data_IF_572810950360
#
_entry.id   IF_572810950360
#
_cell.length_a   1.000
_cell.length_b   1.000
_cell.length_c   1.000
_cell.angle_alpha   90.00
_cell.angle_beta   90.00
_cell.angle_gamma   90.00
#
_symmetry.space_group_name_H-M   'P 1'
#
loop_
_entity.id
_entity.type
_entity.pdbx_description
1 polymer ?
#
# COMPACT_ATOMS: atom_id res chain seq x y z
N UNK A 1 -19.43 -6.44 1.72
CA UNK A 1 -17.74 -6.76 1.70
C UNK A 1 -16.81 -7.03 3.04
N UNK A 2 -16.06 -7.72 3.15
CA UNK A 2 -15.21 -7.90 4.46
C UNK A 2 -14.01 -6.57 4.07
N UNK A 3 -13.39 -6.16 5.01
CA UNK A 3 -12.54 -4.81 4.20
C UNK A 3 -11.12 -5.47 4.58
N UNK A 4 -10.39 -5.17 3.87
CA UNK A 4 -8.87 -5.62 3.40
C UNK A 4 -8.35 -5.17 4.95
N UNK A 5 -7.71 -6.65 5.15
CA UNK A 5 -6.92 -6.04 6.63
C UNK A 5 -5.76 -5.19 6.80
N UNK A 6 -5.02 -4.57 5.90
CA UNK A 6 -4.44 -3.51 5.77
C UNK A 6 -5.61 -2.12 6.18
N UNK A 7 -6.82 -2.45 5.65
CA UNK A 7 -7.22 -1.15 5.80
C UNK A 7 -7.99 -1.07 7.12
N UNK A 8 -8.00 -2.16 7.79
CA UNK A 8 -8.69 -1.94 9.54
C UNK A 8 -7.15 -1.36 10.42
N UNK A 9 -8.47 -0.31 11.39
CA UNK A 9 -7.16 -0.32 12.71
C UNK A 9 -7.32 -1.38 13.99
N UNK A 10 -5.83 -1.22 14.10
CA UNK A 10 -5.51 -2.52 15.05
C UNK A 10 -5.02 -1.10 16.28
N UNK A 11 -6.01 -1.27 17.57
CA UNK A 11 -5.33 -0.47 18.15
C UNK A 11 -4.16 -1.19 19.51
N UNK A 12 -4.18 -2.51 19.50
CA UNK A 12 -2.69 -3.29 19.75
C UNK A 12 -1.52 -2.70 18.61
N UNK A 13 -1.30 -1.96 17.96
CA UNK A 13 -0.25 -2.42 17.17
C UNK A 13 -0.03 -0.29 17.86
N UNK A 14 1.16 0.10 18.47
CA UNK A 14 1.83 0.80 19.04
C UNK A 14 2.05 1.96 17.83
N UNK A 15 2.38 3.19 19.02
CA UNK A 15 1.47 4.43 17.83
C UNK A 15 3.55 4.22 17.07
N UNK A 16 3.52 4.51 15.74
CA UNK A 16 5.24 4.70 15.25
C UNK A 16 5.23 6.12 15.67
N UNK A 17 6.62 6.37 16.24
CA UNK A 17 7.20 7.73 16.53
C UNK A 17 7.02 8.53 15.16
N UNK A 18 6.49 9.63 15.58
CA UNK A 18 5.25 9.87 14.42
C UNK A 18 6.49 10.51 13.22
N UNK A 19 5.07 10.18 12.42
CA UNK A 19 5.75 10.34 11.05
C UNK A 19 4.91 11.91 10.32
N UNK A 20 5.70 12.18 9.83
CA UNK A 20 4.88 13.28 9.21
C UNK A 20 3.69 13.82 9.24
N UNK A 21 2.98 15.29 8.50
CA UNK A 21 1.77 15.43 8.24
C UNK A 21 1.15 14.24 7.27
N UNK A 22 -0.42 14.28 8.39
CA UNK A 22 -1.29 13.07 8.19
C UNK A 22 -1.11 11.42 8.90
N UNK A 23 0.39 11.24 9.12
CA UNK A 23 0.52 9.98 10.19
C UNK A 23 1.03 9.13 9.26
N UNK A 24 1.69 9.42 7.85
CA UNK A 24 2.13 8.70 6.90
C UNK A 24 3.67 8.61 7.15
N UNK A 25 4.42 8.24 6.60
CA UNK A 25 5.70 7.82 6.42
C UNK A 25 6.03 6.40 5.75
N UNK A 26 6.74 6.66 4.30
CA UNK A 26 7.45 5.94 3.58
C UNK A 26 8.65 5.73 4.13
N UNK A 27 9.27 4.45 3.63
CA UNK A 27 10.53 3.84 3.69
C UNK A 27 10.90 3.15 2.64
N UNK A 28 12.15 3.57 1.83
CA UNK A 28 12.95 2.26 0.76
C UNK A 28 13.08 1.04 1.25
N UNK A 29 12.74 0.38 0.63
CA UNK A 29 13.03 -1.39 0.86
C UNK A 29 14.35 -1.52 -0.12
N UNK A 30 15.29 -2.16 0.42
CA UNK A 30 16.25 -3.58 -0.81
C UNK A 30 15.74 -4.38 -1.65
N UNK A 31 14.27 -5.19 -0.65
CA UNK A 31 13.76 -6.00 -1.08
C UNK A 31 13.51 -6.39 -2.78
N UNK A 32 13.56 -7.03 -3.45
CA UNK A 32 12.48 -7.67 -4.25
C UNK A 32 11.24 -7.68 -4.28
N UNK A 33 10.09 -6.85 -4.44
CA UNK A 33 8.60 -7.53 -3.94
C UNK A 33 7.74 -7.81 -5.44
N UNK A 34 7.19 -9.06 -5.18
CA UNK A 34 6.17 -9.23 -6.20
C UNK A 34 5.07 -9.80 -5.94
N UNK A 35 4.12 -9.01 -6.41
CA UNK A 35 2.77 -9.53 -6.95
C UNK A 35 2.32 -10.23 -7.45
N UNK A 36 1.71 -11.42 -7.09
CA UNK A 36 1.09 -12.80 -8.13
C UNK A 36 -0.06 -12.81 -7.91
N UNK A 37 -0.91 -13.50 -9.42
CA UNK A 37 -2.56 -13.31 -8.95
C UNK A 37 -2.37 -14.77 -10.19
N UNK A 38 -2.82 -15.94 -10.11
CA UNK A 38 -2.78 -16.92 -10.57
C UNK A 38 -1.74 -17.24 -11.46
N UNK A 39 -0.56 -17.36 -10.76
CA UNK A 39 0.42 -17.38 -11.34
C UNK A 39 1.13 -16.58 -12.12
N UNK A 40 0.61 -15.30 -12.52
CA UNK A 40 1.25 -14.38 -12.77
C UNK A 40 1.87 -13.16 -12.37
N UNK A 41 2.14 -12.72 -12.77
CA UNK A 41 3.17 -11.13 -12.06
C UNK A 41 2.51 -10.24 -12.56
N UNK A 42 2.43 -9.55 -11.32
CA UNK A 42 1.06 -8.48 -11.75
C UNK A 42 2.17 -7.27 -11.39
N UNK A 43 2.90 -7.12 -10.61
CA UNK A 43 3.84 -5.80 -10.39
C UNK A 43 5.30 -7.00 -9.49
N UNK A 44 6.97 -6.73 -10.33
CA UNK A 44 7.95 -6.64 -9.82
C UNK A 44 8.65 -5.60 -9.55
N UNK A 45 9.19 -5.42 -8.53
CA UNK A 45 10.06 -4.29 -8.25
C UNK A 45 11.61 -4.15 -6.79
N UNK A 46 12.17 -3.48 -7.39
CA UNK A 46 13.27 -3.48 -6.73
C UNK A 46 13.44 -1.72 -6.10
N UNK A 47 12.08 -0.80 -6.35
CA UNK A 47 12.23 0.50 -5.98
C UNK A 47 10.69 0.19 -5.29
N UNK A 48 10.08 -0.39 -4.89
CA UNK A 48 8.91 -0.54 -3.60
C UNK A 48 9.57 0.57 -2.64
N UNK A 49 8.41 1.22 -1.76
CA UNK A 49 8.35 1.82 -0.96
C UNK A 49 7.30 1.48 0.45
N UNK A 50 7.74 1.37 0.92
CA UNK A 50 7.02 0.91 2.06
C UNK A 50 6.67 1.78 3.12
N UNK A 51 4.81 1.98 3.04
CA UNK A 51 4.24 2.82 3.87
C UNK A 51 3.92 2.44 5.03
N UNK A 52 4.39 3.22 5.95
CA UNK A 52 3.91 3.13 7.21
C UNK A 52 2.74 4.06 8.37
N UNK A 53 1.60 3.73 8.50
CA UNK A 53 0.68 4.44 8.85
C UNK A 53 0.61 3.92 10.17
N UNK A 54 -0.07 4.75 11.05
CA UNK A 54 -0.38 4.32 12.45
C UNK A 54 -1.23 3.55 13.09
N UNK A 55 -1.16 2.82 13.86
CA UNK A 55 -2.15 1.48 13.30
C UNK A 55 -2.84 0.73 12.81
N UNK A 56 -1.83 0.63 11.65
CA UNK A 56 -2.32 0.04 10.61
C UNK A 56 -1.19 -1.43 10.26
N UNK A 57 -1.85 -1.58 9.33
CA UNK A 57 -0.20 -3.25 8.65
C UNK A 57 0.44 -2.07 7.83
N UNK A 58 1.56 -2.40 7.31
CA UNK A 58 2.35 -1.90 6.56
C UNK A 58 2.31 -1.77 5.40
N UNK A 59 1.93 -1.36 4.28
CA UNK A 59 1.78 -1.80 2.69
C UNK A 59 2.61 -0.64 2.02
N UNK A 60 2.74 -1.67 0.60
CA UNK A 60 4.08 -1.54 -0.32
C UNK A 60 3.57 -0.87 -1.49
N UNK A 61 4.00 0.43 -1.71
CA UNK A 61 3.77 1.30 -2.77
C UNK A 61 4.68 1.05 -3.85
N UNK A 62 4.25 0.52 -5.10
CA UNK A 62 4.81 0.18 -6.63
C UNK A 62 4.86 1.27 -7.52
N UNK A 63 6.20 1.72 -8.16
CA UNK A 63 6.07 2.70 -8.93
C UNK A 63 5.27 2.08 -10.10
N UNK A 64 4.44 2.67 -10.60
CA UNK A 64 3.24 2.18 -11.37
C UNK A 64 4.27 1.81 -13.02
N UNK A 65 5.34 2.20 -13.19
CA UNK A 65 6.41 1.43 -14.90
C UNK A 65 6.46 0.34 -14.14
N UNK A 66 6.35 -0.54 -12.95
CA UNK A 66 6.81 -1.85 -12.59
C UNK A 66 5.47 -2.69 -12.83
N UNK A 67 4.52 -1.86 -12.85
CA UNK A 67 2.93 -2.50 -12.79
C UNK A 67 2.32 -2.46 -13.89
N UNK A 68 1.67 -3.99 -14.08
CA UNK A 68 1.23 -4.10 -15.60
C UNK A 68 -0.38 -3.73 -15.74
N UNK A 69 -0.29 -2.95 -16.07
CA UNK A 69 -1.32 -2.20 -15.75
C UNK A 69 -2.82 -1.80 -16.95
N UNK A 70 -2.24 -3.30 -17.93
CA UNK A 70 -2.44 -3.60 -18.95
C UNK A 70 -3.66 -4.68 -18.69
N UNK A 71 -3.45 -5.42 -17.63
CA UNK A 71 -4.36 -6.53 -16.69
C UNK A 71 -5.13 -5.85 -16.12
N UNK A 72 -5.23 -4.39 -15.82
CA UNK A 72 -6.48 -4.05 -15.14
C UNK A 72 -7.35 -3.81 -15.81
N UNK A 73 -8.56 -3.60 -15.17
CA UNK A 73 -10.20 -3.41 -15.29
C UNK A 73 -10.40 -2.61 -14.26
N UNK A 74 -10.47 -0.65 -14.91
CA UNK A 74 -11.24 0.52 -14.19
C UNK A 74 -12.32 -0.11 -13.10
N UNK A 75 -12.79 0.23 -11.70
CA UNK A 75 -13.94 -0.01 -11.26
C UNK A 75 -14.74 1.20 -10.63
N UNK A 76 -16.08 1.88 -10.22
CA UNK A 76 -16.38 2.74 -10.14
C UNK A 76 -16.23 2.71 -8.55
N UNK A 77 -15.94 2.03 -7.76
CA UNK A 77 -15.57 1.93 -6.44
C UNK A 77 -14.39 2.96 -6.03
N UNK A 78 -14.59 3.91 -5.24
CA UNK A 78 -13.62 4.77 -4.71
C UNK A 78 -13.12 5.00 -2.95
N UNK A 79 -12.32 5.28 -2.74
CA UNK A 79 -12.23 5.71 -1.09
C UNK A 79 -11.54 6.92 -0.91
N UNK A 80 -11.78 7.41 -0.06
CA UNK A 80 -11.31 9.05 0.30
C UNK A 80 -10.29 8.64 1.94
N UNK A 81 -9.01 9.37 2.03
CA UNK A 81 -7.97 8.82 2.42
C UNK A 81 -7.65 10.32 3.07
N UNK A 82 -7.91 11.01 4.56
CA UNK A 82 -7.20 12.21 4.54
C UNK A 82 -6.11 12.67 4.59
N UNK A 83 -5.05 11.86 4.85
CA UNK A 83 -3.62 11.38 4.46
C UNK A 83 -3.01 10.96 2.74
N UNK A 84 -4.33 10.69 2.01
CA UNK A 84 -3.82 9.85 0.71
C UNK A 84 -4.30 10.71 -0.22
N UNK A 85 -5.55 11.11 -0.10
CA UNK A 85 -6.34 11.50 -1.05
C UNK A 85 -7.60 10.65 -1.58
N UNK A 86 -7.73 10.39 -2.67
CA UNK A 86 -9.14 9.63 -3.67
C UNK A 86 -8.15 8.57 -4.22
N UNK A 87 -8.63 7.11 -3.79
CA UNK A 87 -7.72 6.04 -4.58
C UNK A 87 -9.35 5.38 -5.26
#
# INVERSE_FOLDING_TARGET
MAKALEDQVFPQLEERPAAAKDDIRFEPTQRRVRVMFAGVAIADSRKVMLMLENRRLAVYYFPVTDVRTDLFVPTTYSSNHPGKGDA
#
